data_IF_302075304333
#
_entry.id   IF_302075304333
#
_cell.length_a   1.000
_cell.length_b   1.000
_cell.length_c   1.000
_cell.angle_alpha   90.00
_cell.angle_beta   90.00
_cell.angle_gamma   90.00
#
_symmetry.space_group_name_H-M   'P 1'
#
loop_
_entity.id
_entity.type
_entity.pdbx_description
1 polymer ?
#
# COMPACT_ATOMS: atom_id res chain seq x y z
N UNK A 1 -9.17 11.78 -9.06
CA UNK A 1 -7.39 10.91 -8.43
C UNK A 1 -7.09 12.03 -7.65
N UNK A 2 -6.65 11.58 -6.17
CA UNK A 2 -6.52 12.28 -5.28
C UNK A 2 -5.31 12.56 -5.23
N UNK A 3 -5.07 13.73 -5.66
CA UNK A 3 -3.39 14.51 -5.26
C UNK A 3 -2.88 14.22 -4.42
N UNK A 4 -3.14 13.76 -3.35
CA UNK A 4 -2.57 13.52 -1.99
C UNK A 4 -1.38 12.27 -1.86
N UNK A 5 -1.52 10.81 -3.09
CA UNK A 5 -0.77 10.43 -3.40
C UNK A 5 0.29 10.36 -3.97
N UNK A 6 0.04 11.63 -5.14
CA UNK A 6 0.44 11.75 -6.19
C UNK A 6 1.78 12.68 -5.86
N UNK A 7 1.54 13.76 -4.52
CA UNK A 7 2.74 14.51 -3.80
C UNK A 7 3.74 13.68 -3.12
N UNK A 8 2.85 12.16 -2.04
CA UNK A 8 3.45 11.41 -1.78
C UNK A 8 4.69 10.65 -2.28
N UNK A 9 4.22 10.28 -3.59
CA UNK A 9 4.92 9.50 -4.28
C UNK A 9 6.04 10.37 -5.19
N UNK A 10 5.95 11.53 -5.88
CA UNK A 10 6.45 12.62 -6.04
C UNK A 10 7.08 12.84 -5.22
N UNK A 11 7.21 12.79 -3.72
CA UNK A 11 7.90 13.47 -2.77
C UNK A 11 9.17 12.58 -1.68
N UNK A 12 9.23 10.79 -2.13
CA UNK A 12 9.63 9.92 -1.88
C UNK A 12 10.79 9.87 -2.91
N UNK A 13 10.58 9.82 -4.22
CA UNK A 13 11.19 9.74 -5.10
C UNK A 13 12.20 11.05 -5.70
N UNK A 14 11.90 11.93 -5.28
CA UNK A 14 12.87 13.43 -5.08
C UNK A 14 13.40 13.70 -4.39
N UNK A 15 14.63 13.03 -3.61
CA UNK A 15 15.67 13.42 -2.84
C UNK A 15 16.40 14.49 -2.51
N UNK A 16 15.94 15.32 -3.55
CA UNK A 16 16.63 17.11 -3.76
C UNK A 16 15.38 17.59 -3.36
N UNK A 17 14.13 17.57 -3.49
CA UNK A 17 12.99 18.21 -2.95
C UNK A 17 12.89 17.68 -1.33
N UNK A 18 13.42 16.43 -1.03
CA UNK A 18 13.37 16.19 0.45
C UNK A 18 14.33 17.08 1.27
N UNK A 19 15.46 17.35 0.54
CA UNK A 19 16.47 18.26 1.08
C UNK A 19 16.04 19.56 1.29
N UNK A 20 15.58 20.34 0.53
CA UNK A 20 14.82 21.60 0.12
C UNK A 20 14.03 21.60 1.39
N UNK A 21 13.41 20.93 0.95
CA UNK A 21 12.10 21.08 2.43
C UNK A 21 12.51 21.31 3.85
N UNK A 22 13.27 20.37 4.06
CA UNK A 22 14.55 19.90 5.27
C UNK A 22 14.89 20.93 5.56
N UNK A 23 15.99 21.58 4.17
CA UNK A 23 16.75 22.97 4.74
C UNK A 23 15.68 24.40 5.07
N UNK A 24 14.59 24.25 4.39
CA UNK A 24 13.42 25.82 4.40
C UNK A 24 12.90 25.55 5.91
N UNK A 25 12.66 24.41 6.36
CA UNK A 25 12.47 24.71 7.76
C UNK A 25 13.69 24.46 8.92
N UNK A 26 15.28 24.37 8.39
CA UNK A 26 16.05 24.41 9.41
C UNK A 26 16.57 23.23 9.78
N UNK A 27 16.02 21.95 9.60
CA UNK A 27 15.75 20.91 10.23
C UNK A 27 16.98 20.02 9.46
N UNK A 28 18.18 20.31 9.72
CA UNK A 28 19.57 19.38 8.99
C UNK A 28 19.77 18.31 9.80
N UNK A 29 19.91 17.27 9.70
CA UNK A 29 20.29 15.79 10.47
C UNK A 29 21.18 15.26 9.32
N UNK A 30 22.20 14.60 9.40
CA UNK A 30 22.78 13.59 9.04
C UNK A 30 22.41 12.43 8.46
N UNK A 31 21.54 12.26 10.01
CA UNK A 31 20.88 10.74 10.81
C UNK A 31 19.86 10.64 9.83
N UNK A 32 19.78 9.27 8.70
CA UNK A 32 18.83 8.90 7.84
C UNK A 32 17.25 8.81 8.63
N UNK A 33 17.85 8.08 9.94
CA UNK A 33 16.21 7.81 10.57
C UNK A 33 15.88 8.90 10.84
N UNK A 34 16.31 10.28 11.47
CA UNK A 34 15.72 11.30 12.21
C UNK A 34 15.33 12.31 10.86
N UNK A 35 15.96 11.80 9.39
CA UNK A 35 15.56 12.77 8.03
C UNK A 35 13.81 12.12 7.82
N UNK A 36 13.70 10.93 7.72
CA UNK A 36 12.48 10.63 7.53
C UNK A 36 11.49 10.43 8.46
N UNK A 37 11.99 10.93 10.26
CA UNK A 37 11.40 11.26 11.09
C UNK A 37 10.48 12.39 11.11
N UNK A 38 11.47 13.51 10.70
CA UNK A 38 11.42 14.67 10.46
C UNK A 38 10.30 15.33 9.19
N UNK A 39 10.69 14.38 7.93
CA UNK A 39 9.87 14.77 6.76
C UNK A 39 8.46 14.10 7.21
N UNK A 40 8.24 13.11 8.21
CA UNK A 40 6.75 12.48 8.01
C UNK A 40 6.13 13.67 8.92
N UNK A 41 6.79 13.94 10.18
CA UNK A 41 5.83 15.01 10.88
C UNK A 41 5.25 16.33 9.79
N UNK A 42 6.86 16.62 9.19
CA UNK A 42 6.45 17.66 8.01
C UNK A 42 4.87 17.38 7.50
N UNK A 43 5.23 16.26 6.66
CA UNK A 43 4.28 15.82 5.87
C UNK A 43 3.25 15.65 6.69
N UNK A 44 2.70 15.86 7.85
CA UNK A 44 1.21 15.74 8.88
C UNK A 44 0.96 16.94 8.24
N UNK A 45 1.81 18.24 8.76
CA UNK A 45 1.50 19.65 8.14
C UNK A 45 1.73 20.08 7.05
N UNK A 46 0.46 19.55 6.27
CA UNK A 46 0.02 19.51 4.71
C UNK A 46 0.21 20.85 3.97
N UNK A 47 -0.35 22.02 4.65
CA UNK A 47 -0.67 23.28 4.15
C UNK A 47 0.59 24.14 4.07
N UNK A 48 1.87 23.60 4.77
CA UNK A 48 3.03 24.05 4.98
C UNK A 48 3.82 24.10 3.79
N UNK A 49 3.98 22.20 3.18
CA UNK A 49 4.27 21.62 2.50
C UNK A 49 4.28 22.03 0.85
N UNK A 50 2.60 21.93 1.01
CA UNK A 50 1.79 22.44 -0.35
C UNK A 50 2.45 23.75 -1.30
N UNK A 51 2.95 24.75 -0.25
CA UNK A 51 3.63 26.17 -0.70
C UNK A 51 5.13 25.62 -1.14
N UNK A 52 5.99 24.87 -0.49
CA UNK A 52 7.33 25.18 -0.46
C UNK A 52 7.30 23.53 -1.53
N UNK A 53 6.26 22.96 -1.82
CA UNK A 53 6.37 22.45 -3.70
C UNK A 53 6.49 23.04 -4.15
N UNK A 54 5.25 23.71 -3.98
CA UNK A 54 5.01 24.90 -5.16
C UNK A 54 6.17 25.80 -5.59
N UNK A 55 6.92 26.19 -4.93
CA UNK A 55 8.26 27.10 -4.60
C UNK A 55 9.13 26.97 -5.89
N UNK A 56 9.56 25.57 -4.83
CA UNK A 56 10.27 24.21 -5.50
C UNK A 56 9.67 24.02 -7.46
N UNK A 57 8.43 23.50 -7.26
CA UNK A 57 8.17 23.55 -8.97
C UNK A 57 8.07 24.83 -10.28
N UNK A 58 8.30 25.80 -9.19
CA UNK A 58 8.40 27.38 -9.76
C UNK A 58 9.98 27.59 -10.76
N UNK A 59 10.83 27.03 -9.38
CA UNK A 59 12.33 27.82 -10.20
C UNK A 59 12.85 26.42 -11.26
N UNK A 60 11.58 25.56 -11.83
CA UNK A 60 11.95 24.56 -12.65
C UNK A 60 11.50 25.22 -14.43
N UNK A 61 10.46 25.82 -14.22
CA UNK A 61 9.90 26.03 -15.64
C UNK A 61 9.17 27.60 -16.31
N UNK A 62 10.05 28.19 -16.89
CA UNK A 62 9.49 29.05 -17.98
C UNK A 62 8.24 28.24 -18.31
N UNK A 63 7.11 29.25 -18.69
CA UNK A 63 5.94 28.76 -19.03
C UNK A 63 5.64 28.91 -21.07
N UNK A 64 5.51 27.50 -21.93
CA UNK A 64 5.22 27.49 -23.27
C UNK A 64 4.45 26.34 -23.30
N UNK A 65 2.95 26.70 -23.76
CA UNK A 65 2.42 25.64 -24.89
C UNK A 65 2.09 24.34 -25.11
N UNK A 66 0.59 23.81 -24.48
CA UNK A 66 -0.16 22.99 -25.65
C UNK A 66 0.56 21.70 -26.17
N UNK A 67 0.15 20.78 -26.60
CA UNK A 67 -0.54 20.53 -27.14
C UNK A 67 -1.67 18.75 -26.70
N UNK A 68 -2.55 18.35 -27.10
CA UNK A 68 -3.38 17.12 -26.39
C UNK A 68 -2.31 16.40 -28.22
N UNK A 69 -3.20 14.46 -26.90
CA UNK A 69 -4.07 13.72 -27.90
C UNK A 69 -3.92 12.54 -27.34
N UNK A 70 -5.04 12.39 -27.55
CA UNK A 70 -5.89 11.00 -27.32
C UNK A 70 -6.31 9.98 -28.29
N UNK A 71 -5.52 9.14 -27.88
CA UNK A 71 -6.24 7.40 -28.94
C UNK A 71 -5.84 6.56 -28.59
N UNK A 72 -6.86 5.62 -27.55
CA UNK A 72 -7.94 4.55 -27.62
C UNK A 72 -7.59 3.06 -28.23
N UNK A 73 -8.39 2.15 -26.85
CA UNK A 73 -8.58 0.94 -27.28
C UNK A 73 -8.10 0.03 -28.35
N UNK A 74 -8.00 -1.61 -27.93
CA UNK A 74 -8.75 -2.62 -27.89
C UNK A 74 -8.27 -3.48 -26.99
N UNK A 75 -9.12 -4.37 -26.28
CA UNK A 75 -9.83 -5.75 -25.74
C UNK A 75 -8.18 -6.71 -26.01
N UNK A 76 -8.48 -8.09 -25.34
CA UNK A 76 -8.89 -9.19 -25.50
C UNK A 76 -9.06 -10.29 -24.54
N UNK A 77 -9.72 -10.44 -23.39
CA UNK A 77 -9.88 -11.96 -22.82
C UNK A 77 -10.62 -12.41 -23.28
N UNK A 78 -10.63 -14.32 -23.03
CA UNK A 78 -11.92 -14.22 -22.14
C UNK A 78 -11.42 -15.33 -21.25
N UNK A 79 -12.12 -16.02 -20.28
CA UNK A 79 -13.42 -16.55 -19.69
C UNK A 79 -12.57 -18.16 -19.77
N UNK A 80 -13.11 -19.08 -18.66
CA UNK A 80 -14.42 -19.08 -17.16
C UNK A 80 -13.88 -20.69 -16.90
N UNK A 81 -13.98 -20.98 -15.64
CA UNK A 81 -14.99 -22.23 -15.42
C UNK A 81 -14.67 -22.42 -14.11
N UNK A 82 -14.62 -21.77 -13.15
CA UNK A 82 -16.44 -21.66 -12.41
C UNK A 82 -16.91 -22.67 -11.13
N UNK A 83 -16.92 -22.98 -10.15
CA UNK A 83 -17.79 -23.60 -9.13
C UNK A 83 -18.29 -22.62 -7.70
N UNK A 84 -19.28 -22.07 -7.99
CA UNK A 84 -20.14 -21.35 -6.87
C UNK A 84 -20.49 -22.13 -6.01
N UNK A 85 -20.76 -21.75 -4.63
CA UNK A 85 -21.43 -22.14 -4.02
C UNK A 85 -21.46 -20.72 -2.76
N UNK A 86 -22.67 -20.39 -2.09
CA UNK A 86 -23.10 -19.62 -1.13
C UNK A 86 -23.22 -18.20 -1.06
N UNK A 87 -23.89 -17.45 -0.91
CA UNK A 87 -24.41 -15.79 -0.01
C UNK A 87 -24.10 -15.96 1.08
N UNK A 88 -23.16 -15.89 1.71
CA UNK A 88 -22.79 -14.89 2.38
C UNK A 88 -21.98 -14.06 2.43
N UNK A 89 -21.75 -12.77 2.65
CA UNK A 89 -21.24 -11.93 2.83
C UNK A 89 -19.97 -12.17 2.92
N UNK A 90 -19.00 -13.26 2.34
CA UNK A 90 -17.34 -13.11 2.37
C UNK A 90 -16.70 -12.20 1.70
N UNK A 91 -15.93 -11.56 2.71
CA UNK A 91 -15.28 -10.62 2.69
C UNK A 91 -13.84 -11.08 1.30
N UNK A 92 -13.61 -10.43 0.38
CA UNK A 92 -12.77 -11.06 -0.43
C UNK A 92 -11.39 -10.78 0.02
N UNK A 93 -10.55 -11.52 0.51
CA UNK A 93 -8.93 -11.33 0.65
C UNK A 93 -8.07 -11.54 -0.31
N UNK A 94 -8.53 -11.62 -1.36
CA UNK A 94 -7.46 -11.29 -2.84
C UNK A 94 -7.43 -10.01 -3.04
N UNK A 95 -7.75 -8.91 -2.51
CA UNK A 95 -7.89 -7.40 -3.14
C UNK A 95 -6.97 -6.78 -1.45
N UNK A 96 -6.73 -7.44 -0.72
CA UNK A 96 -6.19 -7.33 0.54
C UNK A 96 -4.69 -6.95 0.30
N UNK A 97 -3.80 -5.79 0.66
CA UNK A 97 -2.39 -6.07 1.06
C UNK A 97 -1.89 -7.58 1.60
N UNK A 98 -0.75 -7.72 1.19
CA UNK A 98 -0.13 -8.60 2.41
C UNK A 98 0.28 -8.50 3.32
N UNK A 99 0.32 -7.24 4.30
CA UNK A 99 0.98 -7.00 5.44
C UNK A 99 -0.62 -6.89 6.17
N UNK A 100 -1.98 -6.70 5.63
CA UNK A 100 -3.09 -7.12 6.13
C UNK A 100 -3.17 -8.08 6.19
N UNK A 101 -3.46 -9.13 5.57
CA UNK A 101 -3.39 -10.77 5.62
C UNK A 101 -2.46 -11.23 6.92
N UNK A 102 -1.29 -10.63 6.51
CA UNK A 102 -0.36 -11.47 7.81
C UNK A 102 -0.77 -11.10 8.97
N UNK A 103 -1.19 -9.73 9.51
CA UNK A 103 -2.01 -8.92 10.58
C UNK A 103 -2.81 -9.86 11.40
N UNK A 104 -4.01 -10.28 10.02
CA UNK A 104 -5.48 -11.38 10.02
C UNK A 104 -4.73 -12.71 10.63
N UNK A 105 -3.75 -13.44 9.86
CA UNK A 105 -3.40 -14.39 9.98
C UNK A 105 -2.63 -14.61 11.55
N UNK A 106 -1.83 -13.07 12.20
CA UNK A 106 -0.85 -13.63 13.32
C UNK A 106 -2.15 -13.49 14.29
N UNK A 107 -3.35 -12.61 14.32
CA UNK A 107 -3.99 -12.31 15.44
C UNK A 107 -4.99 -13.45 15.33
N UNK A 108 -5.35 -14.55 14.96
CA UNK A 108 -6.21 -15.76 14.52
C UNK A 108 -6.00 -16.61 13.71
N UNK A 109 -4.73 -17.04 13.43
CA UNK A 109 -4.42 -17.82 12.58
C UNK A 109 -2.78 -18.42 12.92
N UNK A 110 -2.33 -17.90 14.08
CA UNK A 110 -0.63 -18.50 14.86
C UNK A 110 -0.42 -19.42 14.01
N UNK A 111 -0.73 -20.40 14.34
CA UNK A 111 -0.48 -22.18 14.03
C UNK A 111 -0.34 -22.49 12.48
N UNK A 112 -0.97 -21.43 11.54
CA UNK A 112 -0.99 -21.87 10.12
C UNK A 112 0.49 -21.53 9.27
N UNK A 113 1.02 -22.43 8.77
CA UNK A 113 2.61 -22.39 8.11
C UNK A 113 2.34 -21.35 7.22
N UNK A 114 1.63 -21.13 6.40
CA UNK A 114 1.22 -20.63 5.13
C UNK A 114 1.45 -18.70 6.56
N UNK A 115 0.86 -18.55 7.84
CA UNK A 115 1.25 -17.02 8.17
C UNK A 115 2.63 -17.55 9.05
N UNK A 116 2.57 -18.45 9.59
CA UNK A 116 4.05 -18.27 10.28
C UNK A 116 5.56 -18.30 9.30
N UNK A 117 5.90 -18.70 8.06
CA UNK A 117 6.72 -19.35 7.48
C UNK A 117 7.06 -18.23 6.18
N UNK A 118 5.79 -17.63 6.01
CA UNK A 118 5.56 -16.43 4.69
C UNK A 118 6.50 -15.67 4.33
N UNK A 119 8.62 -15.36 5.24
CA UNK A 119 9.09 -15.05 5.05
C UNK A 119 10.46 -15.93 5.23
N UNK A 120 10.10 -17.07 5.59
CA UNK A 120 10.86 -18.49 5.71
C UNK A 120 11.27 -18.94 4.70
N UNK A 121 13.04 -18.57 4.35
CA UNK A 121 13.44 -19.10 3.09
C UNK A 121 13.54 -20.46 2.69
N UNK A 122 13.33 -20.92 4.23
CA UNK A 122 13.79 -22.49 4.41
C UNK A 122 12.78 -23.57 3.76
N UNK A 123 11.92 -22.84 4.20
CA UNK A 123 10.51 -23.53 3.52
C UNK A 123 9.75 -22.82 2.27
N UNK A 124 10.19 -23.22 1.02
CA UNK A 124 9.95 -22.62 -0.19
C UNK A 124 8.62 -22.77 -0.50
N UNK A 125 7.51 -23.43 -0.54
CA UNK A 125 6.70 -23.60 -0.79
C UNK A 125 5.35 -22.87 -0.25
N UNK A 126 5.94 -21.89 1.28
CA UNK A 126 5.60 -20.73 1.86
C UNK A 126 6.49 -19.56 1.86
N UNK A 127 6.99 -19.46 1.36
CA UNK A 127 8.18 -18.29 1.49
C UNK A 127 7.65 -17.21 -0.11
N UNK A 128 6.94 -15.84 0.19
CA UNK A 128 6.33 -15.44 0.02
C UNK A 128 4.93 -15.53 -1.22
N UNK A 129 4.73 -16.72 -0.77
CA UNK A 129 3.57 -17.18 -1.44
C UNK A 129 1.99 -16.48 -0.78
N UNK A 130 1.76 -15.24 -1.82
CA UNK A 130 0.48 -14.46 -1.55
C UNK A 130 -0.85 -15.60 -1.96
N UNK A 131 -0.82 -16.27 -2.44
CA UNK A 131 -1.68 -17.36 -2.94
C UNK A 131 -2.14 -18.08 -1.30
N UNK A 132 -1.25 -18.80 -1.35
CA UNK A 132 -0.84 -19.93 -0.26
C UNK A 132 -1.53 -19.42 1.07
N UNK A 133 -0.70 -17.76 1.26
CA UNK A 133 -1.24 -17.23 2.10
C UNK A 133 -3.16 -16.94 2.32
N UNK A 134 -3.63 -16.47 1.34
CA UNK A 134 -4.82 -16.22 1.07
C UNK A 134 -6.15 -17.49 1.50
N UNK A 135 -5.28 -18.30 0.66
CA UNK A 135 -5.73 -20.01 1.06
C UNK A 135 -6.44 -19.75 2.35
N UNK A 136 -5.31 -20.01 2.86
CA UNK A 136 -4.68 -20.54 4.36
C UNK A 136 -6.58 -19.37 4.93
N UNK A 137 -6.14 -18.13 4.66
CA UNK A 137 -6.94 -17.66 5.79
C UNK A 137 -8.33 -17.03 5.25
N UNK A 138 -8.68 -17.76 4.09
CA UNK A 138 -10.02 -18.08 3.37
C UNK A 138 -10.36 -19.57 4.04
N UNK A 139 -9.82 -20.05 4.09
CA UNK A 139 -10.12 -21.55 4.81
C UNK A 139 -10.22 -21.56 6.37
N UNK A 140 -9.63 -20.97 6.99
CA UNK A 140 -9.35 -20.65 8.36
C UNK A 140 -10.64 -19.84 8.96
N UNK A 141 -11.10 -18.45 7.85
CA UNK A 141 -12.22 -18.02 8.11
C UNK A 141 -13.80 -18.96 7.46
N UNK A 142 -14.08 -20.06 6.85
CA UNK A 142 -14.94 -20.33 6.62
C UNK A 142 -14.90 -21.50 8.10
N UNK A 143 -14.22 -21.83 8.48
CA UNK A 143 -13.88 -22.74 9.60
C UNK A 143 -14.14 -22.31 11.07
N UNK A 144 -13.71 -21.00 11.33
CA UNK A 144 -13.31 -20.56 12.50
C UNK A 144 -15.28 -20.04 13.15
N UNK A 145 -15.19 -19.41 13.98
CA UNK A 145 -16.27 -19.41 14.86
C UNK A 145 -17.13 -18.14 14.54
N UNK A 146 -18.28 -17.77 14.55
CA UNK A 146 -18.29 -16.10 13.91
C UNK A 146 -18.28 -15.19 14.49
N UNK A 147 -17.42 -15.24 15.93
CA UNK A 147 -17.14 -14.27 16.83
C UNK A 147 -15.62 -13.67 15.93
N UNK A 148 -14.87 -14.34 15.73
CA UNK A 148 -13.93 -14.18 14.86
C UNK A 148 -14.16 -14.39 13.70
N UNK A 149 -15.00 -14.55 12.67
CA UNK A 149 -15.26 -13.78 11.46
C UNK A 149 -15.55 -12.42 11.39
N UNK A 150 -16.64 -12.10 12.59
CA UNK A 150 -16.84 -10.63 12.92
C UNK A 150 -15.83 -9.78 13.81
N UNK A 151 -14.38 -10.23 14.03
CA UNK A 151 -13.41 -9.78 14.98
C UNK A 151 -12.72 -9.47 12.87
N UNK A 152 -12.68 -10.31 12.14
CA UNK A 152 -12.14 -10.33 10.63
C UNK A 152 -12.62 -9.02 10.08
N UNK A 153 -13.62 -9.01 10.26
CA UNK A 153 -14.77 -7.97 9.39
C UNK A 153 -14.53 -6.81 9.84
N UNK A 154 -14.19 -6.22 11.12
CA UNK A 154 -14.09 -5.44 12.05
C UNK A 154 -12.32 -4.67 11.46
N UNK A 155 -11.69 -5.91 11.25
CA UNK A 155 -10.33 -5.67 11.11
C UNK A 155 -9.93 -5.23 9.65
N UNK A 156 -10.54 -5.32 8.43
CA UNK A 156 -10.47 -5.00 7.38
C UNK A 156 -10.97 -3.58 6.42
#
# INVERSE_FOLDING_TARGET
>A
MNSIYKTHEDLAENTELQQHILQTFGLQSKKKRVKKKLLKQLVSQESLINKVVQEFQFDGQTPAAAEKVQVAEKKVQPTTEEKVVADTSTPSFTTLPVTALLKIGKAFFKEEEAVRYYYNKNKPEQYKNKELLVQCISDGYLNSTEEIQKSIEQSI
#
